data_IF_041108218795
#
_entry.id   IF_041108218795
#
_cell.length_a   1.000
_cell.length_b   1.000
_cell.length_c   1.000
_cell.angle_alpha   90.00
_cell.angle_beta   90.00
_cell.angle_gamma   90.00
#
_symmetry.space_group_name_H-M   'P 1'
#
loop_
_entity.id
_entity.type
_entity.pdbx_description
1 polymer ?
#
# COMPACT_ATOMS: atom_id res chain seq x y z
N UNK A 1 8.06 1.47 -17.16
CA UNK A 1 8.31 2.49 -15.88
C UNK A 1 7.61 2.41 -15.54
N UNK A 2 8.12 2.27 -14.14
CA UNK A 2 6.78 2.38 -12.66
C UNK A 2 6.34 3.80 -13.09
N UNK A 3 4.88 3.93 -12.88
CA UNK A 3 4.42 5.39 -12.91
C UNK A 3 4.75 6.13 -11.91
N UNK A 4 5.32 7.39 -11.89
CA UNK A 4 6.23 8.56 -10.70
C UNK A 4 5.46 8.73 -10.01
N UNK A 5 3.76 8.57 -9.52
CA UNK A 5 2.97 8.65 -8.64
C UNK A 5 3.29 7.22 -7.83
N UNK A 6 3.58 6.06 -8.34
CA UNK A 6 2.93 5.00 -7.60
C UNK A 6 4.60 4.42 -7.07
N UNK A 7 5.33 5.20 -7.64
CA UNK A 7 7.12 5.40 -7.16
C UNK A 7 6.90 6.15 -6.01
N UNK A 8 6.28 7.21 -5.98
CA UNK A 8 5.93 8.31 -4.92
C UNK A 8 5.30 7.61 -3.42
N UNK A 9 4.28 6.43 -3.80
CA UNK A 9 3.28 5.88 -3.07
C UNK A 9 4.08 4.89 -2.05
N UNK A 10 5.06 4.18 -3.33
CA UNK A 10 5.58 3.22 -2.56
C UNK A 10 6.48 3.59 -1.64
N UNK A 11 7.27 4.75 -2.20
CA UNK A 11 8.09 5.45 -0.76
C UNK A 11 7.58 5.55 0.04
N UNK A 12 6.22 6.57 0.10
CA UNK A 12 5.53 7.19 1.73
C UNK A 12 4.97 5.62 2.76
N UNK A 13 4.90 4.62 1.85
CA UNK A 13 4.04 3.09 2.23
C UNK A 13 5.69 2.63 3.43
N UNK A 14 6.66 2.49 2.59
CA UNK A 14 7.76 1.95 2.82
C UNK A 14 8.07 2.57 3.95
N UNK A 15 8.17 4.08 4.33
CA UNK A 15 8.47 4.82 5.28
C UNK A 15 7.44 4.61 6.28
N UNK A 16 6.39 4.21 6.46
CA UNK A 16 5.34 4.14 6.93
C UNK A 16 5.41 2.75 8.13
N UNK A 17 5.67 1.90 7.10
CA UNK A 17 6.09 0.48 7.70
C UNK A 17 7.73 0.36 8.08
N UNK A 18 8.52 0.82 8.44
CA UNK A 18 9.76 1.10 8.94
C UNK A 18 10.52 0.47 7.69
N UNK A 19 10.78 0.74 6.24
CA UNK A 19 11.48 -0.06 4.96
C UNK A 19 12.17 1.12 4.62
N UNK A 20 13.44 1.01 4.38
CA UNK A 20 14.68 1.75 3.57
C UNK A 20 14.13 1.53 2.01
N UNK A 21 14.19 2.86 1.43
CA UNK A 21 13.64 2.61 -0.24
C UNK A 21 15.35 2.60 -0.93
N UNK A 22 15.53 2.23 -1.41
CA UNK A 22 16.68 2.33 -2.71
C UNK A 22 16.51 2.13 -3.88
N UNK A 23 17.10 3.28 -4.74
CA UNK A 23 16.61 3.27 -6.15
C UNK A 23 17.62 3.05 -7.33
N UNK A 24 17.71 1.61 -7.96
CA UNK A 24 18.53 1.32 -8.85
C UNK A 24 17.79 1.71 -10.10
N UNK A 25 18.33 1.55 -11.81
CA UNK A 25 17.75 2.08 -12.91
C UNK A 25 16.41 1.67 -12.89
N UNK A 26 16.09 0.34 -13.21
CA UNK A 26 15.05 -0.79 -13.13
C UNK A 26 14.65 -1.15 -12.21
N UNK A 27 14.97 -0.89 -10.65
CA UNK A 27 14.54 -1.98 -9.49
C UNK A 27 14.17 -0.97 -8.38
N UNK A 28 13.49 -0.91 -7.85
CA UNK A 28 13.20 -0.65 -6.58
C UNK A 28 13.19 -1.89 -5.38
N UNK A 29 14.34 -1.42 -4.20
CA UNK A 29 14.33 -2.34 -3.30
C UNK A 29 14.27 -1.59 -1.88
N UNK A 30 13.38 -2.38 -1.38
CA UNK A 30 12.74 -2.17 -0.19
C UNK A 30 13.66 -3.39 0.70
N UNK A 31 13.62 -2.77 1.99
CA UNK A 31 14.38 -3.61 2.75
C UNK A 31 14.08 -2.56 4.40
N UNK A 32 14.46 -3.88 5.50
CA UNK A 32 14.30 -3.75 6.83
C UNK A 32 15.16 -4.61 7.30
N UNK A 33 15.15 -4.79 9.11
CA UNK A 33 15.70 -6.04 9.23
C UNK A 33 14.98 -7.38 9.04
N UNK A 34 13.34 -7.69 8.55
CA UNK A 34 12.94 -9.00 8.21
C UNK A 34 12.91 -8.99 6.39
N UNK A 35 12.53 -7.69 6.24
CA UNK A 35 12.04 -7.91 4.98
C UNK A 35 13.30 -7.54 3.86
N UNK A 36 12.96 -8.04 2.76
CA UNK A 36 14.20 -7.72 1.58
C UNK A 36 12.98 -8.18 0.70
N UNK A 37 12.66 -6.86 -0.56
CA UNK A 37 11.73 -7.12 -1.91
C UNK A 37 12.60 -5.88 -3.11
N UNK A 38 12.28 -6.62 -4.06
CA UNK A 38 12.76 -5.88 -4.85
C UNK A 38 11.69 -6.11 -6.24
N UNK A 39 11.47 -5.02 -6.71
CA UNK A 39 10.31 -4.28 -7.57
C UNK A 39 10.42 -4.15 -8.79
N UNK A 40 10.37 -4.67 -9.93
CA UNK A 40 11.06 -4.42 -11.18
C UNK A 40 9.80 -4.48 -11.73
N UNK A 41 9.80 -3.02 -12.70
CA UNK A 41 8.84 -3.20 -13.92
C UNK A 41 9.45 -4.10 -15.01
N UNK A 42 7.53 -4.73 -15.45
CA UNK A 42 8.27 -5.11 -16.86
C UNK A 42 7.28 -4.10 -18.01
N UNK A 43 7.31 -4.85 -18.88
CA UNK A 43 6.58 -4.94 -20.17
C UNK A 43 5.37 -4.87 -19.65
N UNK A 44 4.21 -3.34 -20.54
CA UNK A 44 2.93 -3.57 -20.39
C UNK A 44 1.78 -3.83 -19.01
N UNK A 45 2.84 -2.52 -17.54
CA UNK A 45 2.45 -2.21 -16.80
C UNK A 45 2.13 -3.69 -15.53
N UNK A 46 2.76 -4.52 -16.39
CA UNK A 46 3.17 -5.27 -15.47
C UNK A 46 4.47 -5.75 -14.30
N UNK A 47 4.42 -5.81 -12.74
CA UNK A 47 5.30 -5.45 -12.51
C UNK A 47 5.84 -7.09 -11.51
N UNK A 48 7.25 -7.11 -11.61
CA UNK A 48 7.81 -8.68 -10.85
C UNK A 48 7.81 -7.87 -9.41
N UNK A 49 7.81 -8.35 -8.59
CA UNK A 49 7.97 -8.45 -7.32
C UNK A 49 8.60 -9.77 -6.55
N UNK A 50 10.29 -9.74 -6.16
CA UNK A 50 10.95 -10.26 -5.49
C UNK A 50 10.85 -10.45 -3.97
N UNK A 51 10.54 -11.32 -2.90
CA UNK A 51 10.81 -11.27 -1.81
C UNK A 51 11.03 -12.40 -0.80
N UNK A 52 11.64 -12.14 0.21
CA UNK A 52 12.31 -13.41 1.17
C UNK A 52 10.79 -14.02 1.83
N UNK A 53 11.54 -15.05 1.61
CA UNK A 53 10.11 -16.09 2.69
C UNK A 53 11.22 -17.06 3.60
N UNK A 54 10.48 -17.82 4.35
CA UNK A 54 11.06 -19.03 4.77
C UNK A 54 11.89 -19.52 4.05
N UNK A 55 11.29 -20.38 2.85
CA UNK A 55 11.97 -21.42 1.73
C UNK A 55 12.89 -20.86 1.00
N UNK A 56 13.38 -19.55 1.06
CA UNK A 56 14.03 -18.61 0.01
C UNK A 56 13.46 -17.33 -0.19
N UNK A 57 13.72 -17.60 -1.73
CA UNK A 57 12.74 -16.07 -2.33
C UNK A 57 11.52 -16.63 -3.18
N UNK A 58 10.44 -15.76 -3.13
CA UNK A 58 9.02 -16.19 -3.71
C UNK A 58 9.20 -14.35 -4.59
N UNK A 59 8.64 -15.25 -5.74
CA UNK A 59 8.18 -14.15 -7.05
C UNK A 59 6.78 -14.26 -7.65
N UNK A 60 6.54 -12.79 -7.99
CA UNK A 60 4.93 -12.55 -8.10
C UNK A 60 5.00 -11.87 -9.58
N UNK A 61 4.70 -11.62 -10.53
CA UNK A 61 4.05 -11.08 -11.41
C UNK A 61 2.15 -10.62 -11.45
N UNK A 62 2.43 -9.16 -10.95
CA UNK A 62 1.58 -8.55 -10.82
C UNK A 62 0.64 -7.72 -11.61
N UNK A 63 -0.22 -7.09 -12.04
CA UNK A 63 -0.69 -5.74 -12.58
C UNK A 63 -0.23 -4.20 -11.58
N UNK A 64 0.25 -3.33 -12.03
CA UNK A 64 0.33 -2.14 -11.35
C UNK A 64 -0.65 -1.34 -10.66
N UNK A 65 -1.70 -1.81 -10.71
CA UNK A 65 -2.43 -1.66 -9.56
C UNK A 65 -2.61 -2.53 -8.51
N UNK A 66 -2.19 -3.43 -8.24
CA UNK A 66 -2.00 -4.99 -7.10
C UNK A 66 -1.14 -4.50 -6.24
N UNK A 67 0.21 -3.18 -6.75
CA UNK A 67 1.01 -4.06 -6.34
C UNK A 67 1.07 -3.32 -4.39
N UNK A 68 -0.04 -2.13 -4.00
CA UNK A 68 -0.71 -1.94 -2.46
C UNK A 68 -0.90 -2.87 -1.74
N UNK A 69 -1.48 -4.04 -2.49
CA UNK A 69 -1.86 -4.90 -1.82
C UNK A 69 -0.66 -5.84 -1.24
N UNK A 70 0.06 -6.29 -2.53
CA UNK A 70 1.60 -7.23 -2.01
C UNK A 70 1.96 -6.53 -1.40
N UNK A 71 2.08 -5.39 -1.24
CA UNK A 71 3.42 -4.82 -0.40
C UNK A 71 2.95 -4.85 0.89
N UNK A 72 1.69 -4.21 1.05
CA UNK A 72 1.11 -3.91 2.91
C UNK A 72 0.98 -5.12 3.51
N UNK A 73 0.81 -6.05 2.99
CA UNK A 73 0.36 -7.80 3.23
C UNK A 73 1.91 -8.16 3.47
N UNK A 74 3.00 -8.11 2.94
CA UNK A 74 4.50 -8.29 3.24
C UNK A 74 4.91 -7.24 4.05
N UNK A 75 4.78 -6.21 4.27
CA UNK A 75 4.75 -5.23 5.85
C UNK A 75 4.63 -5.65 6.34
N UNK A 76 2.91 -6.54 6.57
CA UNK A 76 2.58 -6.46 8.27
C UNK A 76 2.67 -7.88 8.45
N UNK A 77 2.78 -9.01 7.32
CA UNK A 77 3.52 -10.53 7.85
C UNK A 77 3.98 -10.33 9.02
N UNK A 78 3.70 -11.61 9.98
CA UNK A 78 4.44 -11.51 11.42
C UNK A 78 5.69 -12.48 11.14
N UNK A 79 5.47 -13.79 9.97
CA UNK A 79 6.59 -15.05 9.60
C UNK A 79 7.04 -14.24 8.67
N UNK A 80 8.01 -14.93 7.82
CA UNK A 80 8.44 -14.89 6.67
C UNK A 80 7.43 -16.05 5.32
N UNK A 81 6.48 -16.27 5.72
CA UNK A 81 5.27 -16.78 4.99
C UNK A 81 5.48 -15.71 3.42
N UNK A 82 4.97 -16.85 2.34
CA UNK A 82 4.02 -16.50 1.32
C UNK A 82 2.85 -15.49 1.34
N UNK A 83 2.74 -14.31 0.90
CA UNK A 83 1.37 -13.64 0.78
C UNK A 83 0.60 -13.48 -0.46
N UNK A 84 -1.08 -13.68 -0.11
CA UNK A 84 -1.67 -14.34 -1.60
C UNK A 84 -2.79 -13.17 -1.53
N UNK A 85 -2.80 -12.12 -3.00
CA UNK A 85 -3.74 -11.20 -3.23
C UNK A 85 -4.91 -11.10 -2.79
N UNK A 86 -5.55 -10.35 -2.38
CA UNK A 86 -7.27 -10.38 -2.33
C UNK A 86 -8.02 -10.51 -3.85
N UNK A 87 -8.68 -11.64 -3.69
CA UNK A 87 -9.83 -11.65 -5.09
C UNK A 87 -9.99 -10.50 -5.53
N UNK A 88 -10.95 -9.81 -5.05
CA UNK A 88 -11.68 -8.40 -5.57
C UNK A 88 -10.59 -7.52 -6.43
N UNK A 89 -11.13 -6.47 -6.60
CA UNK A 89 -10.59 -4.97 -7.07
C UNK A 89 -9.91 -4.29 -5.50
N UNK A 90 -9.05 -3.34 -5.99
CA UNK A 90 -8.15 -2.29 -4.54
C UNK A 90 -9.78 -1.46 -4.37
N UNK A 91 -9.72 -1.50 -3.28
CA UNK A 91 -10.47 -0.54 -2.20
C UNK A 91 -10.50 0.96 -3.00
N UNK A 92 -11.26 1.58 -3.01
CA UNK A 92 -11.25 3.13 -3.62
C UNK A 92 -12.37 3.97 -2.93
N UNK A 93 -13.03 4.98 -3.89
CA UNK A 93 -13.17 6.06 -2.68
C UNK A 93 -14.92 5.76 -2.07
N UNK A 94 -15.67 4.96 -3.43
CA UNK A 94 -17.14 4.69 -3.05
C UNK A 94 -16.85 3.36 -1.54
N UNK A 95 -16.02 3.17 -1.73
CA UNK A 95 -16.16 1.92 -0.61
C UNK A 95 -15.91 2.77 0.60
N UNK A 96 -14.83 4.14 0.86
CA UNK A 96 -15.09 5.39 1.86
C UNK A 96 -16.10 5.89 2.39
N UNK A 97 -16.99 6.27 1.46
CA UNK A 97 -18.44 6.15 1.64
C UNK A 97 -19.36 4.82 2.39
N UNK A 98 -19.56 4.01 1.71
CA UNK A 98 -20.13 2.90 2.03
C UNK A 98 -19.94 2.85 3.95
N UNK A 99 -18.41 2.62 4.40
CA UNK A 99 -17.70 3.17 5.57
C UNK A 99 -18.26 3.69 6.36
N UNK A 100 -18.17 5.11 5.34
CA UNK A 100 -17.83 6.59 6.86
C UNK A 100 -19.75 7.07 6.96
N UNK A 101 -20.34 6.63 5.73
CA UNK A 101 -22.09 7.20 5.20
C UNK A 101 -21.74 8.64 5.32
N UNK A 102 -20.85 9.44 5.08
CA UNK A 102 -20.76 10.92 4.88
C UNK A 102 -19.54 11.30 4.25
N UNK A 103 -19.09 11.28 3.38
CA UNK A 103 -17.72 11.49 2.71
C UNK A 103 -17.45 13.12 3.04
N UNK A 104 -18.31 13.94 3.31
CA UNK A 104 -18.26 15.67 3.43
C UNK A 104 -17.64 15.18 4.91
N UNK A 105 -18.10 14.91 6.27
CA UNK A 105 -17.71 15.00 7.20
C UNK A 105 -15.78 14.11 7.20
N UNK A 106 -16.25 13.33 6.14
CA UNK A 106 -14.35 12.25 6.40
C UNK A 106 -13.97 13.47 5.26
N UNK A 107 -14.40 14.16 4.34
CA UNK A 107 -13.22 14.86 3.36
C UNK A 107 -12.72 16.27 4.58
N UNK A 108 -13.43 16.69 5.16
CA UNK A 108 -13.37 17.79 6.46
C UNK A 108 -12.46 17.71 7.77
N UNK A 109 -12.44 15.93 8.11
CA UNK A 109 -11.50 15.77 9.11
C UNK A 109 -10.10 15.35 8.02
N UNK A 110 -10.45 14.82 6.84
CA UNK A 110 -9.06 14.90 5.95
C UNK A 110 -8.42 16.04 6.05
N UNK A 111 -9.29 17.42 5.51
CA UNK A 111 -8.53 18.79 5.43
C UNK A 111 -7.90 19.10 7.05
N UNK A 112 -8.92 18.97 7.85
CA UNK A 112 -8.13 19.40 9.35
C UNK A 112 -6.65 18.58 9.83
N UNK A 113 -6.68 17.07 9.55
CA UNK A 113 -5.32 16.28 9.37
C UNK A 113 -4.18 16.64 8.75
N UNK A 114 -4.50 17.62 7.51
CA UNK A 114 -3.95 17.86 6.65
C UNK A 114 -3.46 19.52 7.18
N UNK A 115 -4.07 20.06 7.64
CA UNK A 115 -3.97 21.56 7.83
C UNK A 115 -3.24 21.73 9.13
N UNK A 116 -3.00 20.33 10.18
CA UNK A 116 -2.61 20.41 11.26
C UNK A 116 -1.23 19.80 10.77
N UNK A 117 -0.87 19.53 10.02
CA UNK A 117 0.51 19.22 9.50
C UNK A 117 0.85 17.44 10.08
N UNK A 118 -0.07 17.11 10.40
CA UNK A 118 0.39 15.56 11.09
C UNK A 118 0.17 14.39 10.36
N UNK A 119 1.93 14.03 10.10
CA UNK A 119 2.23 12.89 9.73
C UNK A 119 1.25 11.69 9.73
N UNK A 120 0.59 10.97 10.27
CA UNK A 120 -0.16 10.09 10.84
C UNK A 120 -1.22 10.33 11.81
N UNK A 121 -2.37 9.28 11.14
CA UNK A 121 -3.65 8.90 11.91
C UNK A 121 -4.34 8.05 11.59
N UNK A 122 -4.28 7.19 12.56
CA UNK A 122 -5.05 5.78 12.35
C UNK A 122 -7.02 6.70 12.41
N UNK A 123 -7.64 6.40 11.16
CA UNK A 123 -8.37 7.25 11.14
C UNK A 123 -10.12 5.98 11.28
N UNK A 124 -9.52 5.20 11.63
CA UNK A 124 -10.21 3.83 11.97
C UNK A 124 -11.34 3.17 10.74
N UNK A 125 -12.25 2.51 10.79
CA UNK A 125 -12.84 1.80 9.89
C UNK A 125 -13.44 0.51 10.78
N UNK A 126 -14.56 -0.24 10.41
CA UNK A 126 -14.84 -1.30 10.63
C UNK A 126 -14.78 -2.25 9.40
N UNK A 127 -15.00 -2.27 8.25
CA UNK A 127 -14.78 -3.25 7.31
C UNK A 127 -13.11 -2.25 6.48
N UNK A 128 -13.85 -1.45 5.77
CA UNK A 128 -12.06 -1.07 5.50
C UNK A 128 -11.78 0.07 6.38
N UNK A 129 -10.37 -0.48 7.31
CA UNK A 129 -9.53 0.01 7.77
C UNK A 129 -8.95 1.09 6.70
N UNK A 130 -8.85 2.31 7.75
CA UNK A 130 -8.37 3.34 6.75
C UNK A 130 -7.29 4.18 7.93
N UNK A 131 -5.83 4.42 6.82
CA UNK A 131 -5.12 5.37 7.67
C UNK A 131 -4.47 6.12 6.90
N UNK A 132 -4.85 7.49 7.48
CA UNK A 132 -3.68 8.76 7.13
C UNK A 132 -2.04 8.67 7.08
N UNK A 133 -1.43 8.64 6.21
CA UNK A 133 -0.11 8.71 6.52
C UNK A 133 0.65 10.49 5.40
N UNK A 134 0.85 10.98 6.08
CA UNK A 134 1.53 12.16 5.27
C UNK A 134 0.27 12.99 3.85
N UNK A 135 0.44 12.68 2.82
CA UNK A 135 -0.80 12.70 1.75
C UNK A 135 -1.24 11.90 1.21
N UNK A 136 -1.18 10.58 1.77
CA UNK A 136 -2.05 9.45 1.33
C UNK A 136 -2.91 9.23 2.29
N UNK A 137 -3.64 8.32 1.81
CA UNK A 137 -4.78 7.12 2.61
C UNK A 137 -4.39 6.28 1.89
N UNK A 138 -4.09 5.16 3.06
CA UNK A 138 -4.10 3.68 3.15
C UNK A 138 -5.02 2.72 3.18
N UNK A 139 -5.32 2.29 2.74
CA UNK A 139 -7.01 1.79 2.48
C UNK A 139 -6.71 0.29 2.79
N UNK A 140 -7.48 -0.56 3.28
CA UNK A 140 -7.64 -2.34 3.80
C UNK A 140 -8.61 -2.38 4.29
N UNK A 141 -8.92 -4.05 3.63
CA UNK A 141 -10.16 -4.38 3.98
C UNK A 141 -9.64 -5.57 4.98
N UNK A 142 -10.27 -5.42 6.41
CA UNK A 142 -10.56 -6.43 7.57
C UNK A 142 -10.96 -7.95 6.85
N UNK A 143 -11.53 -8.23 5.98
CA UNK A 143 -12.56 -9.19 5.53
C UNK A 143 -11.25 -10.12 4.66
N UNK A 144 -10.21 -9.23 4.15
CA UNK A 144 -9.50 -9.61 2.86
C UNK A 144 -10.20 -10.23 1.13
N UNK A 145 -11.36 -9.81 1.51
CA UNK A 145 -11.88 -9.68 0.50
C UNK A 145 -11.47 -8.56 -0.99
N UNK A 146 -11.04 -7.50 -0.79
CA UNK A 146 -10.80 -6.62 -1.43
C UNK A 146 -9.31 -6.59 -1.57
N UNK A 147 -8.65 -5.65 -2.61
CA UNK A 147 -7.19 -5.52 -2.44
C UNK A 147 -7.31 -4.35 -1.96
N UNK A 148 -6.34 -3.92 -0.74
CA UNK A 148 -5.71 -2.69 -0.30
C UNK A 148 -5.14 -1.60 -1.62
N UNK A 149 -5.29 -0.68 -1.09
CA UNK A 149 -4.84 0.22 -2.31
C UNK A 149 -4.15 1.54 -1.05
N UNK A 150 -3.87 2.65 -2.13
CA UNK A 150 -3.34 4.09 -1.60
C UNK A 150 -3.77 4.58 -2.69
N UNK A 151 -4.41 5.99 -1.54
CA UNK A 151 -5.24 7.31 -2.51
C UNK A 151 -4.23 8.45 -2.09
N UNK A 152 -4.12 9.02 -3.01
CA UNK A 152 -3.30 10.24 -3.46
C UNK A 152 -5.20 11.42 -2.40
N UNK A 153 -4.12 12.37 -1.44
CA UNK A 153 -5.20 13.31 -1.23
C UNK A 153 -4.34 14.74 -1.97
N UNK A 154 -5.17 15.16 -2.58
CA UNK A 154 -4.56 16.71 -3.37
C UNK A 154 -4.81 17.89 -2.61
#
# INVERSE_FOLDING_TARGET
>A
MINHIIKKNIRLLSERYDHEVSYCENVILLKNSKNIIEINSIVNNDISVKYNVEEGIDEKEILEREIYDLLIKIFRRTKLEKVNLSPSYPLDLDDLEEEFGDLGRFEEKLKSLIKSKIDYSNIGGNRVLTEFYKNILILRDDIGTAKSNVLNIK
#
